data_IF_672381068827
#
_entry.id   IF_672381068827
#
_cell.length_a   1.000
_cell.length_b   1.000
_cell.length_c   1.000
_cell.angle_alpha   90.00
_cell.angle_beta   90.00
_cell.angle_gamma   90.00
#
_symmetry.space_group_name_H-M   'P 1'
#
loop_
_entity.id
_entity.type
_entity.pdbx_description
1 polymer ?
#
# COMPACT_ATOMS: atom_id res chain seq x y z
N UNK A 1 31.45 12.02 -30.55
CA UNK A 1 31.42 11.45 -29.47
C UNK A 1 29.65 12.08 -28.92
N UNK A 2 28.77 11.32 -29.53
CA UNK A 2 27.51 12.20 -29.26
C UNK A 2 26.57 11.51 -28.16
N UNK A 3 27.06 12.04 -26.91
CA UNK A 3 26.20 11.87 -25.77
C UNK A 3 24.77 11.64 -26.34
N UNK A 4 24.09 10.79 -26.61
CA UNK A 4 22.53 10.67 -26.29
C UNK A 4 22.14 11.34 -25.75
N UNK A 5 21.61 12.76 -25.64
CA UNK A 5 20.29 13.73 -25.19
C UNK A 5 18.89 12.94 -25.18
N UNK A 6 19.18 11.39 -24.84
CA UNK A 6 17.61 10.92 -24.48
C UNK A 6 16.96 11.95 -23.59
N UNK A 7 15.88 12.56 -23.37
CA UNK A 7 15.31 13.47 -22.42
C UNK A 7 14.92 12.44 -21.55
N UNK A 8 15.04 12.80 -20.28
CA UNK A 8 14.45 12.07 -19.36
C UNK A 8 12.52 12.30 -18.97
N UNK A 9 11.88 12.38 -20.31
CA UNK A 9 10.90 12.62 -20.07
C UNK A 9 10.22 12.69 -21.35
N UNK A 10 9.21 11.29 -21.35
CA UNK A 10 8.33 11.35 -22.54
C UNK A 10 7.34 12.49 -22.52
N UNK A 11 7.17 12.91 -24.10
CA UNK A 11 6.60 13.75 -24.74
C UNK A 11 5.57 13.22 -25.07
N UNK A 12 4.29 13.35 -24.42
CA UNK A 12 2.53 12.89 -25.16
C UNK A 12 2.72 14.17 -25.82
N UNK A 13 1.69 13.39 -27.31
CA UNK A 13 1.36 14.52 -28.46
C UNK A 13 -0.02 15.40 -27.62
N UNK A 14 0.49 16.39 -28.03
CA UNK A 14 -0.28 18.12 -26.94
C UNK A 14 -2.13 17.76 -27.82
N UNK A 15 -2.98 17.71 -27.17
CA UNK A 15 -4.29 17.93 -28.02
C UNK A 15 -4.11 19.15 -28.09
N UNK A 16 -4.87 19.84 -29.07
CA UNK A 16 -4.81 21.32 -29.12
C UNK A 16 -6.09 21.94 -28.03
N UNK A 17 -4.79 23.21 -27.79
CA UNK A 17 -4.83 23.83 -26.35
C UNK A 17 -3.67 23.10 -25.43
N UNK A 18 -3.25 22.58 -25.24
CA UNK A 18 -2.84 22.16 -24.18
C UNK A 18 -0.93 21.90 -24.42
N UNK A 19 -0.63 23.00 -23.89
CA UNK A 19 0.99 22.80 -23.74
C UNK A 19 1.76 21.15 -23.92
N UNK A 20 2.79 21.37 -24.60
CA UNK A 20 3.26 19.86 -24.20
C UNK A 20 3.97 19.79 -22.56
N UNK A 21 3.53 18.84 -22.14
CA UNK A 21 3.54 18.55 -20.85
C UNK A 21 4.44 17.57 -20.38
N UNK A 22 5.79 17.80 -20.18
CA UNK A 22 7.21 16.86 -20.23
C UNK A 22 6.87 15.92 -18.64
N UNK A 23 6.60 14.80 -19.08
CA UNK A 23 6.43 13.65 -17.74
C UNK A 23 7.73 13.17 -17.40
N UNK A 24 8.02 12.58 -16.13
CA UNK A 24 9.51 12.02 -16.10
C UNK A 24 8.78 10.81 -16.68
N UNK A 25 10.05 9.66 -17.30
CA UNK A 25 10.18 8.48 -17.52
C UNK A 25 9.09 7.12 -17.04
N UNK A 26 9.17 8.02 -15.62
CA UNK A 26 8.92 7.01 -14.69
C UNK A 26 8.81 7.91 -13.32
N UNK A 27 7.90 7.69 -12.91
CA UNK A 27 7.56 8.40 -11.17
C UNK A 27 6.64 7.32 -10.07
N UNK A 28 7.37 7.22 -9.16
CA UNK A 28 6.11 6.74 -8.65
C UNK A 28 4.96 7.74 -7.96
N UNK A 29 4.03 6.88 -7.34
CA UNK A 29 2.40 7.41 -7.16
C UNK A 29 1.41 6.84 -6.38
N UNK A 30 0.79 7.04 -5.50
CA UNK A 30 0.48 6.08 -4.62
C UNK A 30 -1.30 5.91 -4.37
N UNK A 31 -1.67 4.78 -4.23
CA UNK A 31 -3.27 5.05 -3.73
C UNK A 31 -3.45 4.48 -2.96
N UNK A 32 -4.40 5.57 -2.06
CA UNK A 32 -4.32 5.08 -0.80
C UNK A 32 -6.19 4.30 -0.01
N UNK A 33 -5.92 3.89 0.76
CA UNK A 33 -6.55 3.04 1.75
C UNK A 33 -7.33 3.48 2.85
N UNK A 34 -8.28 4.43 3.20
CA UNK A 34 -8.53 5.06 4.37
C UNK A 34 -9.18 4.03 5.65
N UNK A 35 -8.54 4.09 6.40
CA UNK A 35 -9.12 2.71 7.82
C UNK A 35 -10.05 3.08 7.83
N UNK A 36 -10.80 4.55 8.03
CA UNK A 36 -12.46 4.63 8.51
C UNK A 36 -13.17 3.30 7.31
N UNK A 37 -13.03 3.59 6.08
CA UNK A 37 -13.35 2.46 5.32
C UNK A 37 -13.36 1.00 4.95
N UNK A 38 -12.58 0.41 5.88
CA UNK A 38 -11.79 -0.88 6.08
C UNK A 38 -13.19 -1.77 6.92
N UNK A 39 -13.44 -3.08 6.65
CA UNK A 39 -13.89 -3.88 7.04
C UNK A 39 -13.33 -4.86 7.87
N UNK A 40 -14.38 -5.13 9.09
CA UNK A 40 -13.76 -5.75 10.26
C UNK A 40 -13.89 -7.25 9.72
N UNK A 41 -12.73 -7.61 10.14
CA UNK A 41 -12.29 -9.20 9.90
C UNK A 41 -13.02 -9.88 10.68
N UNK A 42 -12.68 -11.00 11.37
CA UNK A 42 -13.32 -12.34 12.58
C UNK A 42 -12.73 -11.36 14.20
N UNK A 43 -11.90 -10.69 14.09
CA UNK A 43 -11.60 -9.76 15.62
C UNK A 43 -11.25 -8.39 14.68
N UNK A 44 -11.85 -7.74 15.58
CA UNK A 44 -12.01 -6.32 15.32
C UNK A 44 -11.16 -5.18 15.79
N UNK A 45 -10.90 -4.49 14.47
CA UNK A 45 -9.99 -3.27 15.22
C UNK A 45 -10.67 -2.66 16.20
N UNK A 46 -10.26 -1.49 17.19
CA UNK A 46 -10.88 -1.07 17.99
C UNK A 46 -10.52 0.31 18.08
N UNK A 47 -11.87 1.22 17.97
CA UNK A 47 -11.47 2.60 17.60
C UNK A 47 -11.15 2.81 19.08
N UNK A 48 -9.70 3.69 19.62
CA UNK A 48 -9.63 4.04 21.07
C UNK A 48 -8.77 4.97 20.56
N UNK A 49 -8.77 6.08 22.03
CA UNK A 49 -8.18 7.43 21.93
C UNK A 49 -6.65 6.98 21.78
N UNK A 50 -5.93 7.63 20.55
CA UNK A 50 -5.22 7.75 20.28
C UNK A 50 -4.16 8.82 21.39
N UNK A 51 -4.44 10.44 20.95
CA UNK A 51 -3.82 11.54 21.46
C UNK A 51 -5.06 12.64 21.69
N UNK A 52 -4.90 13.31 23.00
CA UNK A 52 -6.05 14.36 23.24
C UNK A 52 -7.74 13.67 23.31
N UNK A 53 -8.20 14.14 22.40
CA UNK A 53 -9.42 13.98 22.34
C UNK A 53 -9.69 13.06 20.94
N UNK A 54 -8.54 12.85 19.89
CA UNK A 54 -8.69 12.08 19.11
C UNK A 54 -8.48 10.22 18.85
N UNK A 55 -9.86 10.12 18.41
CA UNK A 55 -9.15 8.72 18.23
C UNK A 55 -9.23 7.94 16.94
N UNK A 56 -8.27 6.27 17.14
CA UNK A 56 -8.17 5.96 15.85
C UNK A 56 -8.20 4.63 15.81
N UNK A 57 -8.10 3.99 15.17
CA UNK A 57 -8.52 2.45 14.92
C UNK A 57 -7.03 1.88 15.61
N UNK A 58 -7.06 1.06 16.85
CA UNK A 58 -6.09 0.56 16.73
C UNK A 58 -6.03 -0.91 16.59
N UNK A 59 -4.93 -1.50 16.22
CA UNK A 59 -4.62 -3.09 15.48
C UNK A 59 -3.71 -3.60 16.54
N UNK A 60 -5.02 -4.45 17.39
CA UNK A 60 -4.14 -5.45 18.56
C UNK A 60 -3.62 -6.64 17.64
N UNK A 61 -3.30 -7.93 18.61
CA UNK A 61 -3.04 -9.27 17.78
C UNK A 61 -3.91 -10.28 17.83
N UNK A 62 -4.12 -10.95 16.42
CA UNK A 62 -5.18 -11.42 15.98
C UNK A 62 -6.46 -10.25 15.31
N UNK A 63 -6.37 -9.43 15.58
CA UNK A 63 -7.15 -8.64 14.68
C UNK A 63 -6.87 -8.80 13.40
N UNK A 64 -7.92 -8.45 12.06
CA UNK A 64 -7.64 -8.27 11.07
C UNK A 64 -8.91 -7.37 10.32
N UNK A 65 -8.44 -7.20 8.85
CA UNK A 65 -9.40 -5.84 8.32
C UNK A 65 -9.35 -5.80 6.97
N UNK A 66 -10.19 -6.33 6.18
CA UNK A 66 -10.61 -6.67 4.83
C UNK A 66 -10.54 -4.90 4.49
N UNK A 67 -9.22 -4.19 3.58
CA UNK A 67 -9.48 -3.62 3.02
C UNK A 67 -10.40 -3.45 1.81
N UNK A 68 -10.97 -1.76 2.03
CA UNK A 68 -11.65 -1.85 0.34
C UNK A 68 -11.08 -2.13 -0.74
N UNK A 69 -11.09 -2.63 -2.01
CA UNK A 69 -10.61 -3.10 -3.18
C UNK A 69 -10.03 -1.72 -3.47
N UNK A 70 -8.74 -1.58 -4.19
CA UNK A 70 -8.23 -0.54 -4.53
C UNK A 70 -7.89 -1.06 -5.61
N UNK A 71 -8.53 -0.02 -6.88
CA UNK A 71 -8.04 0.30 -8.41
C UNK A 71 -6.89 0.45 -8.83
N UNK A 72 -6.12 -0.06 -9.49
CA UNK A 72 -5.36 0.72 -10.24
C UNK A 72 -5.20 1.49 -11.08
N UNK A 73 -4.92 2.71 -10.97
CA UNK A 73 -4.27 3.81 -11.52
C UNK A 73 -4.66 3.74 -12.93
N UNK A 74 -5.33 4.35 -14.14
CA UNK A 74 -4.66 4.29 -15.30
C UNK A 74 -3.71 4.99 -15.76
N UNK A 75 -2.90 5.26 -15.18
CA UNK A 75 -1.63 5.80 -15.26
C UNK A 75 -0.54 5.22 -15.13
N UNK A 76 -1.19 4.02 -13.93
CA UNK A 76 -0.16 3.28 -13.51
C UNK A 76 0.73 2.61 -14.88
N UNK A 77 1.90 2.28 -14.90
CA UNK A 77 2.59 1.76 -15.64
C UNK A 77 2.39 -0.02 -15.35
N UNK A 78 1.76 -0.54 -16.54
CA UNK A 78 1.50 -2.13 -16.47
C UNK A 78 2.94 -3.20 -16.33
N UNK A 79 2.72 -4.48 -15.38
CA UNK A 79 3.96 -5.16 -15.58
C UNK A 79 4.74 -4.94 -15.05
N UNK A 80 4.28 -3.42 -14.09
CA UNK A 80 5.92 -3.10 -13.32
C UNK A 80 5.18 -3.64 -11.77
N UNK A 81 6.63 -3.61 -10.43
CA UNK A 81 6.40 -3.91 -9.26
C UNK A 81 5.60 -2.55 -8.44
N UNK A 82 4.51 -3.41 -7.40
CA UNK A 82 3.58 -2.50 -6.49
C UNK A 82 4.36 -3.09 -4.88
N UNK A 83 4.14 -1.52 -4.53
CA UNK A 83 4.59 -1.89 -3.63
C UNK A 83 3.52 -1.30 -2.16
N UNK A 84 3.29 -2.44 -1.46
CA UNK A 84 2.10 -2.29 -0.39
C UNK A 84 3.18 -2.04 0.59
N UNK A 85 1.87 -0.45 1.56
CA UNK A 85 2.62 -0.21 2.69
C UNK A 85 0.97 0.13 3.77
N UNK A 86 2.00 -0.26 5.05
CA UNK A 86 0.85 -0.57 6.23
C UNK A 86 1.69 1.16 6.90
N UNK A 87 1.26 2.12 7.29
CA UNK A 87 0.81 3.00 8.41
C UNK A 87 0.64 3.11 9.68
N UNK A 88 1.33 2.58 10.50
CA UNK A 88 1.23 2.61 11.89
C UNK A 88 1.75 3.63 12.66
N UNK A 89 1.27 4.29 14.33
CA UNK A 89 1.76 4.69 14.85
C UNK A 89 1.27 4.00 16.53
N UNK A 90 2.66 3.84 16.90
CA UNK A 90 2.35 3.80 18.68
C UNK A 90 2.22 4.54 19.25
N UNK A 91 1.18 4.60 20.39
CA UNK A 91 0.69 5.51 21.33
C UNK A 91 2.00 5.56 22.18
N UNK A 92 2.67 5.19 23.12
CA UNK A 92 3.30 4.90 24.04
C UNK A 92 4.52 4.74 23.94
N UNK A 93 5.69 5.30 24.08
CA UNK A 93 7.28 4.88 24.03
C UNK A 93 6.88 3.56 24.43
N UNK A 94 8.38 2.71 23.16
CA UNK A 94 8.83 1.58 23.23
C UNK A 94 9.94 1.16 23.80
N UNK A 95 10.40 0.47 24.56
CA UNK A 95 11.41 -0.23 25.10
C UNK A 95 12.66 -0.24 24.18
N UNK A 96 14.05 -0.14 24.43
CA UNK A 96 14.87 0.19 23.98
C UNK A 96 15.24 -1.56 23.19
N UNK A 97 14.83 -2.58 23.92
CA UNK A 97 15.38 -3.56 23.52
C UNK A 97 14.62 -4.40 22.31
N UNK A 98 14.83 -5.06 21.70
CA UNK A 98 14.12 -5.96 20.41
C UNK A 98 12.39 -5.91 20.81
N UNK A 99 11.66 -5.22 19.79
CA UNK A 99 10.17 -5.50 19.95
C UNK A 99 9.85 -5.40 18.99
N UNK A 100 9.46 -6.65 18.45
CA UNK A 100 8.85 -7.09 17.40
C UNK A 100 7.55 -6.94 16.98
N UNK A 101 6.81 -6.04 16.26
CA UNK A 101 5.59 -6.41 15.34
C UNK A 101 5.45 -7.24 14.07
N UNK A 102 4.44 -8.08 13.74
CA UNK A 102 4.32 -8.93 12.60
C UNK A 102 3.04 -8.50 12.51
N UNK A 103 2.95 -8.19 10.89
CA UNK A 103 1.95 -8.10 10.19
C UNK A 103 1.58 -9.60 8.85
N UNK A 104 0.51 -9.88 8.32
CA UNK A 104 0.55 -10.47 7.47
C UNK A 104 -0.40 -9.71 6.96
N UNK A 105 -0.09 -9.89 5.26
CA UNK A 105 -1.12 -9.25 4.27
C UNK A 105 -1.53 -10.92 3.05
N UNK A 106 -3.16 -10.90 3.01
CA UNK A 106 -3.61 -11.88 2.26
C UNK A 106 -3.98 -10.76 1.28
N UNK A 107 -3.87 -11.18 -0.29
CA UNK A 107 -4.08 -10.12 -1.42
C UNK A 107 -4.33 -11.08 -2.91
N UNK A 108 -4.97 -10.68 -3.72
CA UNK A 108 -5.65 -11.13 -4.60
C UNK A 108 -5.68 -9.88 -5.75
N UNK A 109 -5.29 -10.13 -7.18
CA UNK A 109 -5.66 -9.56 -7.94
C UNK A 109 -7.21 -10.07 -8.51
N UNK A 110 -7.57 -8.84 -9.67
CA UNK A 110 -9.02 -9.19 -10.46
C UNK A 110 -9.05 -8.10 -11.52
N UNK A 111 -8.79 -9.10 -12.48
CA UNK A 111 -9.09 -8.37 -13.89
C UNK A 111 -10.26 -7.80 -14.57
N UNK A 112 -10.63 -6.60 -15.24
CA UNK A 112 -11.50 -6.05 -15.30
C UNK A 112 -12.49 -7.07 -16.10
N UNK A 113 -11.59 -7.81 -16.37
CA UNK A 113 -13.04 -8.86 -17.23
C UNK A 113 -12.85 -10.48 -16.22
N UNK A 114 -12.89 -10.26 -14.81
CA UNK A 114 -13.72 -10.88 -14.10
C UNK A 114 -12.86 -12.56 -13.40
N UNK A 115 -11.56 -12.44 -13.83
CA UNK A 115 -11.18 -13.29 -13.11
C UNK A 115 -10.16 -13.04 -11.71
N UNK A 116 -10.30 -13.80 -10.80
CA UNK A 116 -9.36 -13.33 -10.01
C UNK A 116 -8.34 -14.88 -10.37
N UNK A 117 -7.33 -13.64 -10.07
CA UNK A 117 -5.39 -14.72 -10.36
C UNK A 117 -4.97 -13.62 -9.56
N UNK A 118 -4.51 -15.36 -8.76
CA UNK A 118 -3.04 -15.12 -8.01
C UNK A 118 -3.55 -14.43 -6.55
N UNK A 119 -4.32 -15.61 -5.60
CA UNK A 119 -4.24 -15.22 -4.39
C UNK A 119 -2.43 -15.26 -3.63
N UNK A 120 -1.79 -14.19 -3.25
CA UNK A 120 -0.69 -14.42 -2.24
C UNK A 120 -0.80 -14.11 -0.75
N UNK A 121 0.22 -14.56 -0.01
CA UNK A 121 0.85 -14.31 1.39
C UNK A 121 1.46 -13.59 1.48
N UNK A 122 1.89 -12.17 1.90
CA UNK A 122 3.45 -12.35 2.85
C UNK A 122 2.94 -11.24 3.86
N UNK A 123 4.13 -11.75 5.23
CA UNK A 123 4.78 -11.37 6.20
C UNK A 123 5.84 -10.33 6.63
N UNK A 124 5.65 -9.60 7.39
CA UNK A 124 6.62 -8.95 7.96
C UNK A 124 6.72 -8.48 9.36
N UNK A 125 7.74 -8.46 9.76
CA UNK A 125 7.93 -8.57 10.71
C UNK A 125 9.12 -7.02 11.12
N UNK A 126 8.79 -6.07 12.13
CA UNK A 126 9.20 -4.99 12.00
C UNK A 126 9.57 -4.95 13.10
N UNK A 127 11.23 -5.02 13.85
CA UNK A 127 11.56 -4.23 15.16
C UNK A 127 11.30 -2.73 15.64
N UNK A 128 10.55 -2.57 16.69
CA UNK A 128 10.12 -1.22 17.02
C UNK A 128 10.56 -0.41 18.07
N UNK A 129 11.80 -1.38 18.57
CA UNK A 129 12.34 -1.33 19.62
C UNK A 129 13.25 0.38 19.95
N UNK A 130 12.83 1.44 20.85
CA UNK A 130 13.62 2.21 21.21
C UNK A 130 12.56 3.21 20.42
N UNK A 131 11.28 3.26 19.96
CA UNK A 131 10.28 4.01 19.40
C UNK A 131 10.07 5.08 20.66
N UNK A 132 10.47 6.27 20.30
CA UNK A 132 9.38 7.32 21.13
C UNK A 132 7.53 7.14 20.62
N UNK A 133 6.95 7.71 21.91
CA UNK A 133 5.78 8.06 21.91
C UNK A 133 5.27 8.72 20.60
N UNK A 134 4.18 8.39 20.20
CA UNK A 134 3.66 8.87 18.78
C UNK A 134 4.88 8.99 17.63
N UNK A 135 5.28 7.87 17.17
CA UNK A 135 6.35 7.85 15.81
C UNK A 135 5.51 7.21 15.33
N UNK A 136 5.16 8.02 13.73
CA UNK A 136 4.58 7.30 12.61
C UNK A 136 5.83 6.39 12.18
N UNK A 137 5.50 5.24 12.02
CA UNK A 137 6.09 4.21 11.18
C UNK A 137 5.42 3.88 10.32
N UNK A 138 6.12 2.92 9.19
CA UNK A 138 5.40 2.30 8.00
C UNK A 138 5.87 0.70 7.80
N UNK A 139 5.26 -0.42 7.84
CA UNK A 139 5.57 -1.35 7.36
C UNK A 139 5.56 -1.47 5.78
N UNK A 140 6.87 -2.24 5.26
CA UNK A 140 6.58 -2.55 4.12
C UNK A 140 6.24 -3.76 3.30
N UNK A 141 5.35 -4.44 3.02
CA UNK A 141 5.52 -5.67 2.78
C UNK A 141 6.01 -6.01 1.24
N UNK A 142 6.64 -7.48 0.41
CA UNK A 142 7.24 -7.64 -0.51
C UNK A 142 6.78 -7.22 -1.68
N UNK A 143 7.50 -6.29 -2.84
CA UNK A 143 6.99 -6.02 -3.94
C UNK A 143 6.29 -7.36 -4.80
N UNK A 144 4.96 -6.77 -5.20
CA UNK A 144 4.38 -7.71 -6.01
C UNK A 144 4.22 -7.14 -7.46
N UNK A 145 5.29 -8.10 -8.14
CA UNK A 145 4.42 -8.24 -9.59
C UNK A 145 3.64 -9.13 -9.48
N UNK A 146 2.54 -8.73 -10.33
CA UNK A 146 1.76 -8.72 -10.76
C UNK A 146 2.41 -9.72 -12.04
N UNK A 147 1.83 -11.50 -12.35
CA UNK A 147 2.04 -11.95 -13.19
C UNK A 147 1.73 -11.84 -14.25
N UNK A 148 2.17 -12.52 -15.39
CA UNK A 148 1.24 -12.22 -16.71
C UNK A 148 -0.06 -12.11 -17.05
N UNK A 149 -0.64 -11.56 -17.38
CA UNK A 149 -2.31 -11.62 -17.24
C UNK A 149 -2.83 -11.02 -16.04
N UNK A 150 -2.41 -10.54 -14.61
CA UNK A 150 -2.57 -10.09 -13.83
C UNK A 150 -3.01 -8.72 -13.54
N UNK A 151 -1.51 -7.81 -13.96
CA UNK A 151 -2.12 -6.03 -14.17
C UNK A 151 -1.80 -5.84 -15.17
N UNK A 152 -2.19 -6.53 -16.26
CA UNK A 152 -1.88 -5.86 -17.72
C UNK A 152 -2.91 -5.50 -18.04
N UNK A 153 -4.07 -5.01 -17.45
CA UNK A 153 -5.00 -4.23 -18.02
C UNK A 153 -5.46 -3.09 -16.96
N UNK A 154 -5.94 -1.51 -17.61
CA UNK A 154 -6.17 -0.58 -16.82
C UNK A 154 -7.15 -1.08 -16.25
N UNK A 155 -7.50 -0.92 -14.50
CA UNK A 155 -8.37 -0.82 -13.75
C UNK A 155 -8.60 -2.24 -13.02
N UNK A 156 -7.00 -2.97 -12.93
CA UNK A 156 -7.29 -4.24 -12.83
C UNK A 156 -7.52 -3.54 -11.00
N UNK A 157 -8.30 -4.48 -10.26
CA UNK A 157 -8.34 -4.27 -8.17
C UNK A 157 -7.41 -5.16 -7.73
N UNK A 158 -6.82 -4.42 -6.55
CA UNK A 158 -6.32 -5.27 -6.00
C UNK A 158 -7.35 -5.42 -4.59
N UNK A 159 -7.37 -6.48 -3.89
CA UNK A 159 -8.51 -6.84 -2.98
C UNK A 159 -7.41 -7.46 -1.77
N UNK A 160 -7.51 -6.96 -0.76
CA UNK A 160 -6.86 -7.89 0.65
C UNK A 160 -7.14 -7.30 1.57
N UNK A 161 -6.57 -8.12 2.35
CA UNK A 161 -6.59 -8.06 3.73
C UNK A 161 -5.67 -8.54 4.66
N UNK A 162 -5.75 -7.32 5.53
CA UNK A 162 -4.45 -7.29 6.89
C UNK A 162 -4.63 -8.31 8.27
N UNK A 163 -3.66 -8.29 8.68
CA UNK A 163 -3.98 -9.18 10.21
C UNK A 163 -2.55 -8.86 10.97
N UNK A 164 -2.78 -7.95 11.81
CA UNK A 164 -1.47 -8.52 13.23
C UNK A 164 -1.50 -10.04 13.67
N UNK A 165 0.01 -10.06 14.17
CA UNK A 165 0.19 -11.87 14.06
C UNK A 165 1.07 -11.69 15.32
N UNK A 166 1.23 -12.01 16.17
CA UNK A 166 2.36 -12.30 17.39
C UNK A 166 3.77 -13.13 16.36
N UNK A 167 4.84 -12.23 16.90
CA UNK A 167 6.18 -11.83 15.86
C UNK A 167 6.92 -13.90 16.71
N UNK A 168 7.67 -14.16 15.85
CA UNK A 168 8.16 -15.40 16.71
C UNK A 168 9.26 -15.23 17.48
N UNK A 169 9.44 -13.89 17.15
CA UNK A 169 11.09 -13.82 18.44
C UNK A 169 10.30 -12.35 18.98
N UNK A 170 10.68 -11.89 20.66
CA UNK A 170 10.60 -10.51 20.72
C UNK A 170 9.34 -9.81 20.58
N UNK A 171 8.50 -10.62 21.20
CA UNK A 171 6.76 -10.38 20.28
C UNK A 171 6.41 -9.39 21.45
N UNK A 172 5.81 -8.00 20.25
CA UNK A 172 4.98 -6.63 20.85
C UNK A 172 3.85 -6.91 20.87
N UNK A 173 3.52 -7.54 21.83
CA UNK A 173 1.89 -7.70 21.64
C UNK A 173 0.98 -6.83 22.22
N UNK A 174 1.50 -5.95 22.88
CA UNK A 174 0.59 -4.28 23.47
C UNK A 174 -0.06 -3.79 22.72
N UNK A 175 -1.58 -3.76 23.21
CA UNK A 175 -2.32 -3.10 22.49
C UNK A 175 -1.96 -1.42 22.38
N UNK A 176 -1.05 -1.23 21.70
CA UNK A 176 -0.25 0.47 21.43
C UNK A 176 0.31 1.07 20.25
N UNK A 177 -0.29 0.10 19.38
CA UNK A 177 -0.03 0.06 17.85
C UNK A 177 -1.89 0.76 17.25
N UNK A 178 -1.57 1.87 16.24
CA UNK A 178 -2.90 2.68 15.89
C UNK A 178 -2.36 2.34 14.13
N UNK A 179 -3.04 2.25 13.43
CA UNK A 179 -2.95 2.16 12.23
C UNK A 179 -3.67 3.86 11.12
N UNK A 180 -3.21 4.37 10.13
CA UNK A 180 -3.63 5.43 9.57
C UNK A 180 -4.67 4.92 8.12
N UNK A 181 -3.42 4.16 7.85
CA UNK A 181 -4.41 3.19 5.98
C UNK A 181 -3.33 2.54 5.89
N UNK A 182 -3.41 2.07 4.60
CA UNK A 182 -2.72 1.20 3.61
C UNK A 182 -2.91 2.02 2.78
N UNK A 183 -1.94 1.81 1.49
CA UNK A 183 -1.58 2.44 0.79
C UNK A 183 -0.88 1.23 -0.70
N UNK A 184 -1.08 1.53 -2.07
CA UNK A 184 0.03 1.10 -2.76
C UNK A 184 0.59 1.94 -3.55
N UNK A 185 1.90 1.55 -3.32
CA UNK A 185 3.20 2.72 -4.59
C UNK A 185 3.03 2.02 -5.14
N UNK A 186 3.15 2.68 -6.81
CA UNK A 186 3.66 2.13 -8.03
C UNK A 186 4.14 3.36 -9.08
N UNK A 187 4.45 2.87 -10.01
CA UNK A 187 5.45 3.57 -11.33
C UNK A 187 3.93 3.62 -12.12
N UNK A 188 4.13 5.39 -12.39
CA UNK A 188 3.68 5.63 -13.32
C UNK A 188 4.05 6.63 -14.29
N UNK A 189 3.41 5.85 -15.78
CA UNK A 189 4.18 6.06 -17.14
C UNK A 189 3.44 7.70 -17.76
N UNK A 190 2.39 7.56 -17.54
CA UNK A 190 1.09 8.29 -18.26
C UNK A 190 0.39 9.52 -17.50
N UNK A 191 -0.20 10.55 -17.71
CA UNK A 191 -1.19 11.09 -16.66
C UNK A 191 -2.75 10.44 -16.88
N UNK A 192 -2.63 9.06 -17.57
CA UNK A 192 -3.90 7.89 -17.81
C UNK A 192 -4.45 8.02 -18.79
N UNK A 193 -5.41 6.86 -19.05
CA UNK A 193 -5.84 6.65 -20.66
C UNK A 193 -7.30 7.56 -20.56
N UNK A 194 -8.03 8.05 -21.10
CA UNK A 194 -8.83 8.69 -22.03
C UNK A 194 -10.34 7.80 -22.32
N UNK A 195 -9.71 6.58 -22.67
CA UNK A 195 -10.27 4.72 -22.53
C UNK A 195 -10.55 3.97 -21.14
N UNK A 196 -11.94 3.69 -21.21
CA UNK A 196 -12.15 3.02 -20.02
C UNK A 196 -11.47 1.91 -19.61
N UNK A 197 -11.46 1.30 -20.55
CA UNK A 197 -10.59 -0.32 -20.96
C UNK A 197 -8.79 -0.52 -21.55
N UNK A 198 -8.63 0.77 -22.39
CA UNK A 198 -7.12 0.38 -22.64
C UNK A 198 -6.13 1.76 -22.30
N UNK A 199 -5.23 1.64 -22.52
CA UNK A 199 -4.09 2.47 -22.21
C UNK A 199 -2.79 3.25 -23.41
#
# INVERSE_FOLDING_TARGET
MNRDNNPPYKQFPATPGMKNVRYPREYWDDTQSNVGTWRQGVSSLILDTLVGGIDQFRFDVNDDAQIPAIQLSHSAQLGTLIEPHLHLINKAAIAASPQNIRFELEYAWVDIMGNITGVGTDDKTLDIGGYSALKHFIVTFDDIIPAAGQNETVSSVFICRIKRISAAANAYDTANIFTFGFDLHYIKDSPGSRERRTK
#
